data_IF_738911749991
#
_entry.id   IF_738911749991
#
_cell.length_a   1.000
_cell.length_b   1.000
_cell.length_c   1.000
_cell.angle_alpha   90.00
_cell.angle_beta   90.00
_cell.angle_gamma   90.00
#
_symmetry.space_group_name_H-M   'P 1'
#
loop_
_entity.id
_entity.type
_entity.pdbx_description
1 polymer ?
#
# COMPACT_ATOMS: atom_id res chain seq x y z
N UNK A 1 -14.67 -13.61 -4.98
CA UNK A 1 -14.11 -12.80 -4.06
C UNK A 1 -14.56 -11.44 -5.06
N UNK A 2 -15.60 -10.42 -4.64
CA UNK A 2 -15.93 -9.15 -5.31
C UNK A 2 -14.62 -8.06 -4.77
N UNK A 3 -13.85 -7.99 -5.86
CA UNK A 3 -12.67 -6.80 -5.52
C UNK A 3 -13.45 -5.72 -5.41
N UNK A 4 -12.94 -4.85 -5.19
CA UNK A 4 -14.18 -3.08 -4.80
C UNK A 4 -13.93 -2.87 -6.12
N UNK A 5 -15.14 -1.93 -6.33
CA UNK A 5 -14.95 -1.53 -7.66
C UNK A 5 -14.68 -0.33 -8.16
N UNK A 6 -13.63 0.35 -6.97
CA UNK A 6 -12.84 1.52 -7.10
C UNK A 6 -11.23 1.22 -6.96
N UNK A 7 -11.17 0.05 -6.51
CA UNK A 7 -9.31 0.23 -6.54
C UNK A 7 -9.38 -1.22 -6.73
N UNK A 8 -8.21 -1.76 -7.79
CA UNK A 8 -7.36 -3.15 -7.63
C UNK A 8 -6.11 -2.99 -6.77
N UNK A 9 -6.14 -3.92 -6.08
CA UNK A 9 -5.63 -4.28 -5.27
C UNK A 9 -4.52 -5.85 -4.97
N UNK A 10 -3.19 -5.87 -5.15
CA UNK A 10 -2.45 -6.78 -5.18
C UNK A 10 -1.99 -7.13 -4.15
N UNK A 11 -2.05 -8.23 -3.65
CA UNK A 11 -1.31 -8.60 -2.35
C UNK A 11 0.12 -9.12 -2.77
N UNK A 12 1.41 -8.47 -2.55
CA UNK A 12 2.53 -8.83 -2.94
C UNK A 12 3.51 -9.82 -1.93
N UNK A 13 3.84 -10.73 -1.32
CA UNK A 13 4.59 -11.50 -0.68
C UNK A 13 5.95 -11.28 -0.63
N UNK A 14 6.54 -10.51 0.30
CA UNK A 14 7.70 -9.61 -0.50
C UNK A 14 9.47 -10.95 0.08
N UNK A 15 8.42 -12.44 0.25
CA UNK A 15 10.06 -13.40 1.00
C UNK A 15 11.03 -13.68 0.14
N UNK A 16 10.90 -13.87 -1.60
CA UNK A 16 11.41 -14.39 -2.20
C UNK A 16 12.32 -12.81 -2.66
N UNK A 17 12.29 -11.76 -2.25
CA UNK A 17 12.92 -10.62 -3.41
C UNK A 17 13.57 -10.03 -1.50
N UNK A 18 14.88 -10.15 -2.18
CA UNK A 18 16.00 -10.00 -0.70
C UNK A 18 15.83 -8.17 -1.05
N UNK A 19 15.42 -7.29 -2.13
CA UNK A 19 15.22 -5.91 -2.34
C UNK A 19 13.90 -5.61 -1.32
N UNK A 20 12.88 -6.42 -1.50
CA UNK A 20 12.05 -6.20 -0.69
C UNK A 20 12.15 -6.19 1.10
N UNK A 21 12.69 -7.46 1.17
CA UNK A 21 12.97 -7.94 2.51
C UNK A 21 13.88 -6.63 3.29
N UNK A 22 14.76 -6.26 2.72
CA UNK A 22 15.67 -5.02 2.79
C UNK A 22 14.93 -4.24 3.31
N UNK A 23 14.10 -3.79 2.55
CA UNK A 23 13.42 -2.38 2.60
C UNK A 23 12.42 -2.30 3.51
N UNK A 24 11.38 -3.48 3.52
CA UNK A 24 10.27 -3.53 4.04
C UNK A 24 10.11 -4.93 5.26
N UNK A 25 11.10 -5.44 4.99
CA UNK A 25 10.97 -6.55 6.24
C UNK A 25 10.33 -6.74 7.79
N UNK A 26 10.84 -5.13 7.93
CA UNK A 26 10.19 -4.79 9.39
C UNK A 26 9.24 -4.12 9.77
N UNK A 27 8.61 -3.51 8.68
CA UNK A 27 7.66 -2.37 8.05
C UNK A 27 6.11 -3.21 8.27
N UNK A 28 6.32 -4.25 8.30
CA UNK A 28 5.21 -4.76 6.99
C UNK A 28 3.74 -4.39 8.34
N UNK A 29 2.71 -4.24 7.94
CA UNK A 29 2.21 -3.95 6.54
C UNK A 29 2.55 -2.81 5.78
N UNK A 30 2.71 -2.67 4.69
CA UNK A 30 2.96 -1.54 3.56
C UNK A 30 2.29 -1.39 2.91
N UNK A 31 1.46 -0.08 2.26
CA UNK A 31 0.58 -0.03 1.41
C UNK A 31 1.29 0.86 0.58
N UNK A 32 1.42 0.88 -1.27
CA UNK A 32 1.95 1.45 -2.10
C UNK A 32 0.98 1.72 -3.13
N UNK A 33 1.18 2.82 -3.54
CA UNK A 33 0.60 3.44 -5.17
C UNK A 33 1.46 3.35 -5.83
N UNK A 34 1.20 2.34 -7.23
CA UNK A 34 2.34 1.68 -7.59
C UNK A 34 2.64 3.20 -8.90
N UNK A 35 1.37 3.70 -9.20
CA UNK A 35 1.24 4.92 -10.16
C UNK A 35 2.51 6.07 -9.74
N UNK A 36 2.50 6.25 -8.19
CA UNK A 36 3.52 7.38 -8.12
C UNK A 36 4.44 7.47 -6.89
N UNK A 37 4.57 5.64 -6.62
CA UNK A 37 5.83 4.98 -5.91
C UNK A 37 5.58 5.62 -4.47
N UNK A 38 4.14 5.74 -4.14
CA UNK A 38 4.55 6.30 -2.73
C UNK A 38 3.56 5.28 -1.64
N UNK A 39 4.11 5.76 -0.31
CA UNK A 39 4.24 4.62 0.24
C UNK A 39 3.55 4.72 1.73
N UNK A 40 2.82 4.01 2.31
CA UNK A 40 2.08 4.43 3.67
C UNK A 40 2.49 2.79 4.71
N UNK A 41 3.42 2.90 5.68
CA UNK A 41 4.16 2.02 6.38
C UNK A 41 2.97 2.48 7.45
N UNK A 42 3.08 1.26 8.34
CA UNK A 42 3.11 0.67 9.64
C UNK A 42 3.86 1.66 10.84
N UNK A 43 3.18 2.10 11.74
CA UNK A 43 1.31 1.82 11.84
C UNK A 43 0.85 3.04 10.81
N UNK A 44 -0.59 2.92 10.78
CA UNK A 44 -1.63 3.47 10.30
C UNK A 44 -2.73 3.33 10.86
N UNK A 45 -3.31 4.35 10.88
CA UNK A 45 -5.23 4.26 11.01
C UNK A 45 -5.77 4.02 10.13
N UNK A 46 -6.92 3.80 9.96
CA UNK A 46 -8.06 3.46 8.99
C UNK A 46 -8.11 5.31 8.57
N UNK A 47 -7.87 6.10 9.06
CA UNK A 47 -8.05 7.62 8.72
C UNK A 47 -6.63 7.86 7.70
N UNK A 48 -5.71 7.32 8.44
CA UNK A 48 -4.57 7.58 7.57
C UNK A 48 -4.15 6.75 5.93
N UNK A 49 -5.52 5.52 6.06
CA UNK A 49 -5.11 5.05 4.70
C UNK A 49 -6.35 5.47 4.10
N UNK A 50 -7.40 6.15 4.68
CA UNK A 50 -8.34 6.72 3.88
C UNK A 50 -7.83 8.13 3.25
N UNK A 51 -6.86 9.00 4.16
CA UNK A 51 -6.43 10.15 3.45
C UNK A 51 -5.58 9.64 2.21
N UNK A 52 -4.71 8.82 2.38
CA UNK A 52 -3.70 8.20 1.49
C UNK A 52 -4.03 8.15 -0.08
N UNK A 53 -5.41 6.83 0.23
CA UNK A 53 -6.13 6.69 -0.95
C UNK A 53 -6.60 7.71 -2.15
N UNK A 54 -7.00 8.46 -1.13
CA UNK A 54 -8.24 9.46 -1.70
C UNK A 54 -7.18 10.85 -1.97
N UNK A 55 -6.37 10.99 -2.61
CA UNK A 55 -5.07 11.68 -2.74
C UNK A 55 -5.66 12.32 -4.31
N UNK A 56 -6.28 11.36 -5.11
CA UNK A 56 -6.64 11.43 -6.32
C UNK A 56 -8.48 11.75 -7.04
N UNK A 57 -8.56 12.53 -6.14
CA UNK A 57 -9.90 13.32 -5.87
C UNK A 57 -9.98 14.53 -5.55
N UNK A 58 -9.36 15.36 -5.84
CA UNK A 58 -9.72 17.11 -5.57
C UNK A 58 -10.09 17.03 -7.61
N UNK A 59 -11.30 17.22 -7.52
CA UNK A 59 -11.86 17.90 -8.11
C UNK A 59 -12.09 19.39 -8.21
#
# INVERSE_FOLDING_TARGET
MQYPTRFQIEVVDIIDSEELVEQYGTRIPVVMKDAVQQVLAWPFTYADLLCFVDEGEMQ
#
